data_IF_256572992676
#
_entry.id   IF_256572992676
#
_cell.length_a   1.000
_cell.length_b   1.000
_cell.length_c   1.000
_cell.angle_alpha   90.00
_cell.angle_beta   90.00
_cell.angle_gamma   90.00
#
_symmetry.space_group_name_H-M   'P 1'
#
loop_
_entity.id
_entity.type
_entity.pdbx_description
1 polymer ?
#
# COMPACT_ATOMS: atom_id res chain seq x y z
N UNK A 1 12.16 26.20 -12.04
CA UNK A 1 12.82 25.47 -10.82
C UNK A 1 14.08 25.06 -11.37
N UNK A 2 15.02 24.80 -11.05
CA UNK A 2 16.47 24.23 -11.32
C UNK A 2 16.94 24.02 -9.82
N UNK A 3 16.27 22.45 -9.61
CA UNK A 3 16.93 21.88 -8.60
C UNK A 3 16.81 20.49 -8.62
N UNK A 4 17.47 19.87 -9.50
CA UNK A 4 17.99 18.40 -9.36
C UNK A 4 17.61 18.12 -7.84
N UNK A 5 17.01 16.74 -7.40
CA UNK A 5 16.61 16.20 -6.13
C UNK A 5 15.60 16.08 -5.69
N UNK A 6 15.55 15.41 -4.10
CA UNK A 6 14.45 15.30 -3.64
C UNK A 6 13.86 16.31 -3.24
N UNK A 7 12.31 16.54 -3.84
CA UNK A 7 11.27 17.63 -3.10
C UNK A 7 10.81 16.98 -2.02
N UNK A 8 10.30 17.77 -0.70
CA UNK A 8 9.34 17.84 0.30
C UNK A 8 8.10 18.44 0.01
N UNK A 9 6.88 17.50 -0.47
CA UNK A 9 5.73 18.84 0.15
C UNK A 9 5.02 18.00 1.20
N UNK A 10 5.10 19.07 2.11
CA UNK A 10 4.77 19.12 3.56
C UNK A 10 3.13 19.26 3.49
N UNK A 11 2.02 18.01 4.14
CA UNK A 11 0.87 18.22 3.77
C UNK A 11 0.26 18.23 4.94
N UNK A 12 -0.37 19.43 5.90
CA UNK A 12 -0.95 19.22 6.67
C UNK A 12 -1.97 17.95 7.08
N UNK A 13 -2.46 17.21 6.40
CA UNK A 13 -3.59 16.15 6.69
C UNK A 13 -4.99 16.68 6.15
N UNK A 14 -5.09 18.11 5.31
CA UNK A 14 -6.57 18.95 5.68
C UNK A 14 -6.72 18.93 4.21
N UNK A 15 -7.82 18.32 3.33
CA UNK A 15 -8.82 19.14 2.48
C UNK A 15 -8.74 20.98 2.14
N UNK A 16 -8.89 21.08 0.98
CA UNK A 16 -9.19 23.04 0.86
C UNK A 16 -10.18 23.39 1.64
N UNK A 17 -10.87 22.55 2.64
CA UNK A 17 -11.91 23.47 3.29
C UNK A 17 -11.13 23.30 5.00
N UNK A 18 -10.04 22.91 4.86
CA UNK A 18 -9.72 22.75 6.56
C UNK A 18 -10.13 21.80 7.27
N UNK A 19 -10.85 20.59 6.70
CA UNK A 19 -10.81 18.94 7.32
C UNK A 19 -10.27 18.09 7.40
N UNK A 20 -9.85 17.49 7.84
CA UNK A 20 -9.06 16.40 8.36
C UNK A 20 -9.49 14.85 7.31
N UNK A 21 -8.79 14.70 6.24
CA UNK A 21 -9.11 13.34 5.25
C UNK A 21 -9.10 12.51 6.43
N UNK A 22 -10.34 11.80 5.96
CA UNK A 22 -10.91 10.35 6.60
C UNK A 22 -9.32 9.43 6.90
N UNK A 23 -9.66 8.51 8.10
CA UNK A 23 -8.81 7.46 8.01
C UNK A 23 -8.98 5.96 7.10
N UNK A 24 -8.11 5.51 6.37
CA UNK A 24 -8.01 4.93 4.85
C UNK A 24 -6.71 5.01 4.42
N UNK A 25 -6.99 3.54 3.17
CA UNK A 25 -5.70 3.96 2.24
C UNK A 25 -5.80 4.65 0.77
N UNK A 26 -5.32 5.66 0.36
CA UNK A 26 -5.22 6.40 -1.02
C UNK A 26 -4.43 6.23 -1.75
N UNK A 27 -4.41 6.31 -2.57
CA UNK A 27 -3.64 6.39 -4.08
C UNK A 27 -3.55 8.09 -3.81
N UNK A 28 -2.59 8.58 -3.63
CA UNK A 28 -2.16 10.51 -4.47
C UNK A 28 -1.66 9.74 -5.86
N UNK A 29 -1.75 10.81 -6.32
CA UNK A 29 -0.96 11.07 -7.87
C UNK A 29 -0.05 12.47 -7.68
N UNK A 30 1.12 11.94 -8.47
CA UNK A 30 2.06 13.37 -8.00
C UNK A 30 2.61 13.74 -9.66
N UNK A 31 2.40 14.94 -9.47
CA UNK A 31 2.80 15.15 -11.48
C UNK A 31 3.66 16.32 -11.39
N UNK A 32 4.66 16.83 -11.27
CA UNK A 32 5.40 18.19 -11.77
C UNK A 32 5.16 18.65 -12.96
N UNK A 33 5.03 19.97 -12.84
CA UNK A 33 5.18 21.00 -14.25
C UNK A 33 6.34 21.41 -14.25
N UNK A 34 7.61 21.24 -14.88
CA UNK A 34 9.05 21.26 -15.21
C UNK A 34 9.02 22.28 -16.35
N UNK A 35 9.52 23.78 -15.69
CA UNK A 35 9.59 24.81 -16.95
C UNK A 35 8.80 25.79 -17.38
N UNK A 36 8.12 26.77 -16.57
CA UNK A 36 7.30 27.60 -17.34
C UNK A 36 7.69 28.55 -18.26
N UNK A 37 7.37 28.42 -19.45
CA UNK A 37 7.64 29.51 -20.32
C UNK A 37 6.94 30.22 -20.88
N UNK A 38 6.53 31.55 -21.01
CA UNK A 38 5.56 32.63 -21.18
C UNK A 38 6.31 33.16 -21.63
N UNK A 39 5.16 33.65 -23.06
CA UNK A 39 5.22 34.12 -24.42
C UNK A 39 4.46 35.29 -24.87
N UNK A 40 4.93 36.16 -24.09
CA UNK A 40 4.19 37.59 -24.05
C UNK A 40 3.52 37.67 -25.38
N UNK A 41 2.71 38.44 -25.96
CA UNK A 41 2.34 39.24 -27.09
C UNK A 41 1.87 40.43 -27.26
N UNK A 42 1.91 41.09 -27.89
CA UNK A 42 1.50 42.75 -27.71
C UNK A 42 1.17 43.00 -29.72
N UNK A 43 -0.12 43.68 -29.89
CA UNK A 43 -0.72 43.98 -30.76
C UNK A 43 -1.10 42.39 -31.45
N UNK A 44 -1.95 41.61 -30.43
CA UNK A 44 -3.00 40.60 -31.17
C UNK A 44 -4.03 40.88 -31.81
N UNK A 45 -4.29 41.70 -32.18
CA UNK A 45 -6.03 42.32 -32.38
C UNK A 45 -6.26 41.27 -34.13
N UNK A 46 -7.57 41.42 -33.94
CA UNK A 46 -7.92 40.40 -35.06
C UNK A 46 -7.70 39.29 -35.68
N UNK A 47 -7.35 38.40 -34.97
CA UNK A 47 -6.75 37.08 -34.92
C UNK A 47 -7.73 35.86 -35.03
N UNK A 48 -8.94 36.04 -35.85
CA UNK A 48 -10.05 35.53 -36.30
C UNK A 48 -9.95 34.49 -36.80
N UNK A 49 -9.16 34.47 -37.46
CA UNK A 49 -8.36 32.68 -38.02
C UNK A 49 -7.52 31.89 -37.20
N UNK A 50 -7.75 32.17 -36.18
CA UNK A 50 -7.02 31.23 -34.81
C UNK A 50 -5.64 31.68 -33.94
N UNK A 51 -5.29 32.01 -33.04
CA UNK A 51 -4.28 32.50 -32.36
C UNK A 51 -3.03 31.62 -32.88
N UNK A 52 -2.08 31.96 -32.03
CA UNK A 52 -0.52 31.17 -32.39
C UNK A 52 -0.60 29.75 -31.14
N UNK A 53 -0.05 28.95 -32.10
CA UNK A 53 0.04 27.55 -31.35
C UNK A 53 1.25 27.38 -30.65
N UNK A 54 1.55 26.81 -29.70
CA UNK A 54 3.05 26.62 -28.76
C UNK A 54 2.93 25.02 -29.34
N UNK A 55 4.08 24.67 -29.53
CA UNK A 55 4.18 23.31 -30.25
C UNK A 55 5.48 22.96 -29.71
N UNK A 56 5.78 21.69 -28.90
CA UNK A 56 6.86 21.59 -28.17
C UNK A 56 7.48 20.62 -29.11
N UNK A 57 8.27 20.78 -29.72
CA UNK A 57 9.18 19.87 -31.28
C UNK A 57 10.19 18.86 -30.74
N UNK A 58 10.32 19.33 -29.45
CA UNK A 58 11.92 18.21 -29.27
C UNK A 58 11.21 17.68 -27.47
N UNK A 59 10.90 17.01 -26.91
CA UNK A 59 10.41 16.73 -25.35
C UNK A 59 11.21 16.09 -25.06
N UNK A 60 11.83 16.29 -24.22
CA UNK A 60 12.65 15.60 -23.02
C UNK A 60 12.26 13.79 -23.12
N UNK A 61 13.12 12.89 -23.49
CA UNK A 61 12.51 11.80 -23.15
C UNK A 61 11.78 11.15 -25.01
N UNK A 62 11.78 12.14 -25.80
CA UNK A 62 11.09 11.70 -26.95
C UNK A 62 9.73 11.73 -27.02
N UNK A 63 9.12 11.54 -26.06
CA UNK A 63 7.54 11.47 -25.64
C UNK A 63 7.04 12.74 -25.10
N UNK A 64 5.46 12.98 -25.65
CA UNK A 64 4.99 13.87 -25.63
C UNK A 64 4.02 13.19 -24.51
N UNK A 65 3.76 13.36 -23.45
CA UNK A 65 2.98 13.22 -22.14
C UNK A 65 1.52 14.07 -22.27
N UNK A 66 0.51 13.24 -22.03
CA UNK A 66 -0.88 13.76 -22.62
C UNK A 66 -0.74 14.97 -21.36
N UNK A 67 -0.45 16.85 -22.03
CA UNK A 67 -1.54 17.34 -21.52
C UNK A 67 -2.51 17.46 -22.84
N UNK A 68 -3.66 17.77 -21.84
CA UNK A 68 -5.09 18.35 -22.89
C UNK A 68 -4.83 18.47 -24.25
N UNK A 69 -4.85 17.10 -25.70
CA UNK A 69 -4.20 18.38 -26.88
C UNK A 69 -2.59 17.85 -27.19
N UNK A 70 -1.84 16.88 -26.60
CA UNK A 70 -0.60 16.14 -26.88
C UNK A 70 0.81 17.55 -26.59
N UNK A 71 1.49 17.29 -27.82
CA UNK A 71 2.96 18.20 -28.07
C UNK A 71 2.64 19.96 -28.25
N UNK A 72 1.23 20.35 -28.80
CA UNK A 72 0.25 21.22 -29.21
C UNK A 72 0.03 21.94 -27.73
N UNK A 73 0.17 21.92 -26.51
CA UNK A 73 -0.63 21.99 -25.27
C UNK A 73 0.14 23.29 -25.01
N UNK A 74 -0.64 24.66 -25.25
CA UNK A 74 -0.33 25.93 -25.03
C UNK A 74 -1.43 26.60 -24.12
N UNK A 75 -1.08 27.51 -22.96
CA UNK A 75 -2.50 27.88 -22.36
C UNK A 75 -2.38 29.57 -22.47
N UNK A 76 -3.59 30.24 -22.64
CA UNK A 76 -3.64 31.46 -22.96
C UNK A 76 -4.44 32.06 -21.12
N UNK A 77 -4.50 33.29 -21.08
CA UNK A 77 -4.88 34.13 -20.67
C UNK A 77 -5.40 35.29 -20.96
N UNK A 78 -6.31 35.85 -21.34
CA UNK A 78 -6.23 36.89 -22.26
C UNK A 78 -7.56 38.27 -21.19
N UNK A 79 -7.01 38.26 -19.81
CA UNK A 79 -7.40 38.75 -18.85
C UNK A 79 -6.35 40.12 -18.90
N UNK A 80 -6.55 41.04 -18.47
CA UNK A 80 -6.30 42.53 -18.68
C UNK A 80 -4.62 42.49 -17.67
N UNK A 81 -3.15 42.61 -18.72
CA UNK A 81 -2.17 42.46 -18.31
C UNK A 81 -1.70 43.34 -17.23
N UNK A 82 -1.06 43.38 -16.14
CA UNK A 82 -0.43 44.08 -14.85
C UNK A 82 0.87 44.72 -15.86
N UNK A 83 2.07 45.82 -16.13
CA UNK A 83 3.15 46.00 -15.77
C UNK A 83 3.78 45.59 -14.72
N UNK A 84 5.23 45.20 -14.67
CA UNK A 84 5.67 45.13 -13.43
C UNK A 84 5.77 46.22 -12.43
N UNK A 85 5.35 47.24 -12.53
CA UNK A 85 5.08 48.36 -11.66
C UNK A 85 3.49 48.47 -11.40
N UNK A 86 2.80 47.26 -11.51
CA UNK A 86 1.80 47.06 -11.64
C UNK A 86 0.29 48.07 -12.32
N UNK A 87 0.65 48.86 -13.08
CA UNK A 87 0.14 49.69 -14.06
C UNK A 87 -0.72 48.32 -15.24
N UNK A 88 -2.27 48.39 -15.28
CA UNK A 88 -2.99 47.59 -16.11
C UNK A 88 -2.75 48.24 -17.50
N UNK A 89 -2.56 47.24 -18.30
CA UNK A 89 -1.78 47.62 -19.82
C UNK A 89 -3.12 48.35 -20.48
N UNK A 90 -3.91 47.84 -20.04
CA UNK A 90 -5.29 47.97 -21.06
C UNK A 90 -6.06 48.74 -19.75
N UNK A 91 -6.39 50.26 -20.10
CA UNK A 91 -7.14 51.49 -19.64
C UNK A 91 -8.51 50.98 -20.34
N UNK A 92 -9.32 50.19 -19.84
CA UNK A 92 -10.93 50.15 -19.77
C UNK A 92 -11.29 48.65 -19.20
N UNK A 93 -10.37 47.68 -19.03
CA UNK A 93 -10.76 46.29 -18.30
C UNK A 93 -10.41 46.56 -17.00
N UNK A 94 -11.67 45.54 -16.29
CA UNK A 94 -11.25 45.57 -15.00
C UNK A 94 -10.23 44.27 -14.80
N UNK A 95 -8.94 43.60 -13.99
CA UNK A 95 -8.81 42.35 -13.95
C UNK A 95 -9.56 41.23 -13.57
N UNK A 96 -9.41 40.27 -14.37
CA UNK A 96 -10.75 39.20 -14.79
C UNK A 96 -11.49 39.02 -14.99
N UNK A 97 -12.12 39.92 -16.89
CA UNK A 97 -12.84 39.92 -17.45
C UNK A 97 -11.82 39.56 -19.13
N UNK A 98 -12.98 38.82 -19.39
CA UNK A 98 -12.05 38.42 -20.56
C UNK A 98 -12.16 39.58 -21.51
N UNK A 99 -10.84 39.67 -22.62
CA UNK A 99 -10.73 40.32 -23.71
C UNK A 99 -11.34 40.30 -24.69
N UNK A 100 -12.61 41.09 -25.08
CA UNK A 100 -13.13 41.04 -26.86
C UNK A 100 -13.26 39.37 -27.11
N UNK A 101 -14.37 39.04 -27.56
CA UNK A 101 -14.48 37.51 -28.09
C UNK A 101 -16.31 36.86 -28.65
N UNK A 102 -16.22 36.31 -29.67
CA UNK A 102 -17.60 35.63 -30.13
C UNK A 102 -17.47 34.97 -28.88
N UNK A 103 -18.79 34.92 -27.95
CA UNK A 103 -18.78 34.07 -26.95
C UNK A 103 -17.10 33.72 -25.64
N UNK A 104 -17.13 34.66 -25.20
CA UNK A 104 -16.08 34.80 -24.19
C UNK A 104 -16.16 33.35 -23.42
N UNK A 105 -15.03 32.89 -23.20
CA UNK A 105 -15.49 31.18 -22.42
C UNK A 105 -15.67 31.93 -20.85
N UNK A 106 -17.03 31.73 -20.14
CA UNK A 106 -17.52 32.25 -18.60
C UNK A 106 -16.45 31.46 -18.18
N UNK A 107 -15.30 31.91 -17.17
CA UNK A 107 -14.45 31.59 -16.24
C UNK A 107 -14.34 32.47 -15.36
N UNK A 108 -14.55 31.84 -13.65
CA UNK A 108 -15.01 32.93 -12.92
C UNK A 108 -13.17 32.99 -12.14
N UNK A 109 -11.77 32.37 -12.86
CA UNK A 109 -10.84 32.89 -12.12
C UNK A 109 -9.58 32.65 -13.11
N UNK A 110 -8.16 32.71 -13.31
CA UNK A 110 -7.01 32.30 -14.40
C UNK A 110 -6.38 31.27 -13.23
N UNK A 111 -5.87 30.27 -13.67
CA UNK A 111 -5.35 29.59 -12.83
C UNK A 111 -4.31 29.14 -13.93
N UNK A 112 -3.03 28.87 -14.21
CA UNK A 112 -1.63 28.59 -14.66
C UNK A 112 -2.07 27.08 -15.53
N UNK A 113 -2.99 26.47 -14.75
CA UNK A 113 -2.79 24.99 -15.15
C UNK A 113 -4.48 25.05 -15.76
N UNK A 114 -5.42 26.07 -15.92
CA UNK A 114 -6.78 26.10 -16.70
C UNK A 114 -6.87 27.11 -17.38
N UNK A 115 -5.81 27.58 -18.14
CA UNK A 115 -6.06 28.22 -19.38
C UNK A 115 -6.58 27.88 -20.10
N UNK A 116 -6.82 28.50 -20.97
CA UNK A 116 -7.41 28.14 -22.33
C UNK A 116 -6.50 27.08 -23.01
N UNK A 117 -6.61 26.18 -23.82
CA UNK A 117 -6.04 25.03 -24.68
C UNK A 117 -5.90 25.47 -25.94
N UNK A 118 -4.54 26.33 -26.13
CA UNK A 118 -4.21 27.03 -27.46
C UNK A 118 -4.74 25.98 -29.05
N UNK A 119 -4.70 24.84 -28.71
CA UNK A 119 -5.25 23.27 -29.88
C UNK A 119 -6.84 23.88 -29.70
N UNK A 120 -7.49 24.00 -28.82
CA UNK A 120 -9.07 24.38 -28.85
C UNK A 120 -9.66 25.61 -30.41
N UNK A 121 -11.23 25.45 -30.61
CA UNK A 121 -11.22 26.81 -31.24
C UNK A 121 -11.60 27.74 -30.45
N UNK A 122 -10.82 28.18 -28.85
CA UNK A 122 -11.24 29.01 -28.46
C UNK A 122 -10.32 30.53 -29.11
N UNK A 123 -8.99 29.63 -29.70
CA UNK A 123 -7.72 30.66 -29.91
C UNK A 123 -8.39 32.12 -30.55
N UNK A 124 -9.04 32.26 -30.99
CA UNK A 124 -9.58 33.42 -32.02
C UNK A 124 -9.87 34.23 -31.23
N UNK A 125 -9.13 35.68 -31.45
CA UNK A 125 -9.54 36.82 -30.66
C UNK A 125 -9.85 38.22 -31.61
N UNK A 126 -11.02 38.63 -31.33
CA UNK A 126 -11.16 40.27 -31.86
C UNK A 126 -12.64 39.57 -32.45
N UNK A 127 -13.53 40.58 -33.51
CA UNK A 127 -14.35 40.91 -34.03
C UNK A 127 -14.24 40.82 -35.76
N UNK A 128 -14.67 39.74 -36.63
CA UNK A 128 -15.01 40.33 -38.01
C UNK A 128 -15.35 41.37 -38.34
N UNK A 129 -14.52 42.14 -38.62
CA UNK A 129 -14.99 44.12 -39.40
C UNK A 129 -15.63 44.92 -38.80
N UNK A 130 -14.82 45.74 -38.43
CA UNK A 130 -15.09 47.35 -38.89
C UNK A 130 -16.02 48.16 -37.80
N UNK A 131 -15.38 48.63 -36.63
CA UNK A 131 -15.82 49.18 -35.74
C UNK A 131 -14.42 50.39 -34.46
N UNK A 132 -15.71 51.47 -34.23
CA UNK A 132 -14.85 52.91 -33.54
C UNK A 132 -13.94 53.07 -32.41
N UNK A 133 -13.54 53.75 -32.92
CA UNK A 133 -12.68 54.12 -31.72
C UNK A 133 -13.03 54.53 -30.04
N UNK A 134 -11.86 54.01 -29.26
CA UNK A 134 -12.43 54.52 -28.04
C UNK A 134 -13.80 53.21 -27.03
N UNK A 135 -13.65 52.75 -27.75
CA UNK A 135 -14.64 51.90 -26.76
C UNK A 135 -13.72 49.85 -26.94
N UNK A 136 -14.13 49.21 -26.00
CA UNK A 136 -13.67 48.27 -25.95
C UNK A 136 -14.03 47.27 -26.89
N UNK A 137 -13.00 47.03 -28.13
CA UNK A 137 -13.35 45.90 -29.02
C UNK A 137 -14.13 46.14 -30.53
N UNK A 138 -13.07 47.41 -30.90
CA UNK A 138 -13.89 47.40 -31.91
C UNK A 138 -12.90 47.86 -33.61
N UNK A 139 -12.26 48.72 -33.34
CA UNK A 139 -11.37 49.25 -34.25
C UNK A 139 -9.58 49.32 -34.45
N UNK A 140 -8.97 49.56 -35.50
CA UNK A 140 -7.78 49.67 -35.58
C UNK A 140 -6.26 50.09 -34.93
N UNK A 141 -5.40 49.60 -35.32
CA UNK A 141 -3.68 49.77 -34.64
C UNK A 141 -3.70 50.56 -33.81
N UNK A 142 -3.01 50.33 -32.86
CA UNK A 142 -2.47 51.03 -31.71
C UNK A 142 -3.06 51.02 -30.11
N UNK A 143 -4.22 50.15 -29.94
CA UNK A 143 -4.59 49.68 -28.46
C UNK A 143 -3.79 48.32 -28.21
N UNK A 144 -2.78 48.36 -27.95
CA UNK A 144 -1.63 47.41 -27.18
C UNK A 144 -3.00 46.08 -26.36
N UNK A 145 -3.00 45.15 -27.09
CA UNK A 145 -3.44 44.08 -26.81
C UNK A 145 -2.66 42.96 -25.88
N UNK A 146 -2.54 43.03 -24.88
CA UNK A 146 -1.59 41.86 -24.40
C UNK A 146 -2.19 40.40 -24.24
N UNK A 147 -1.46 39.29 -24.78
CA UNK A 147 -1.74 38.24 -24.31
C UNK A 147 -1.15 37.43 -23.67
N UNK A 148 -0.70 36.79 -22.68
CA UNK A 148 0.10 36.08 -21.86
C UNK A 148 -0.43 34.51 -22.34
N UNK A 149 0.81 33.42 -23.18
CA UNK A 149 0.31 32.49 -23.52
C UNK A 149 2.06 32.05 -22.33
N UNK A 150 1.44 30.32 -22.34
CA UNK A 150 2.87 29.86 -21.70
C UNK A 150 2.01 28.50 -21.73
N UNK A 151 3.67 27.89 -21.82
CA UNK A 151 3.09 26.22 -22.14
C UNK A 151 4.24 25.74 -20.70
N UNK A 152 4.19 24.49 -19.96
CA UNK A 152 4.90 23.54 -19.28
C UNK A 152 5.21 22.19 -19.57
N UNK A 153 5.82 21.50 -19.22
CA UNK A 153 6.72 20.30 -19.58
C UNK A 153 6.24 19.50 -18.18
N UNK A 154 5.08 18.77 -18.30
CA UNK A 154 4.36 17.97 -17.42
C UNK A 154 5.57 16.50 -17.17
N UNK A 155 5.58 16.10 -15.94
CA UNK A 155 6.14 14.95 -15.64
C UNK A 155 4.82 13.35 -15.94
N UNK A 156 5.72 12.72 -15.94
CA UNK A 156 4.66 11.10 -15.53
C UNK A 156 4.29 11.58 -14.37
N UNK A 157 3.05 10.75 -14.19
CA UNK A 157 2.05 11.11 -13.10
C UNK A 157 2.92 9.95 -12.43
N UNK A 158 3.04 9.96 -10.94
CA UNK A 158 3.63 8.67 -10.16
C UNK A 158 2.52 8.36 -9.09
N UNK A 159 2.28 7.48 -8.42
CA UNK A 159 1.34 6.78 -8.13
C UNK A 159 2.13 6.44 -6.93
N UNK A 160 1.56 6.69 -5.77
CA UNK A 160 2.09 6.34 -3.90
C UNK A 160 1.08 6.15 -2.93
N UNK A 161 1.40 5.35 -2.25
CA UNK A 161 0.11 5.10 -1.38
C UNK A 161 0.11 5.72 -0.49
N UNK A 162 -1.15 6.44 0.15
CA UNK A 162 -1.04 6.96 1.20
C UNK A 162 -2.01 6.81 2.40
N UNK A 163 -1.49 6.54 3.53
CA UNK A 163 -2.03 5.80 4.47
C UNK A 163 -2.34 6.79 5.51
N UNK A 164 -3.98 6.92 5.82
CA UNK A 164 -4.28 8.25 6.69
C UNK A 164 -4.65 7.13 7.74
N UNK A 165 -4.18 6.91 9.22
CA UNK A 165 -4.72 6.57 10.27
C UNK A 165 -4.98 6.84 11.54
N UNK A 166 -5.84 6.41 12.00
CA UNK A 166 -6.74 7.23 12.90
C UNK A 166 -5.61 7.91 14.39
N UNK A 167 -6.08 9.00 15.40
CA UNK A 167 -5.43 9.20 16.54
C UNK A 167 -5.50 8.04 17.54
N UNK A 168 -4.71 7.76 18.20
CA UNK A 168 -4.71 6.65 19.12
C UNK A 168 -3.91 5.54 18.45
N UNK A 169 -2.99 4.33 19.33
CA UNK A 169 -2.41 3.29 19.67
C UNK A 169 -3.43 2.42 18.95
N UNK A 170 -2.95 1.55 17.47
CA UNK A 170 -4.17 0.39 17.14
C UNK A 170 -3.07 -0.72 16.72
N UNK A 171 -3.26 -1.68 17.98
CA UNK A 171 -2.29 -3.08 17.44
C UNK A 171 -2.81 -3.98 16.52
N UNK A 172 -2.16 -4.01 15.55
CA UNK A 172 -2.98 -5.40 14.72
C UNK A 172 -1.74 -6.49 15.30
N UNK A 173 -2.48 -7.81 15.07
CA UNK A 173 -1.98 -9.22 15.40
C UNK A 173 -2.11 -10.02 13.92
N UNK A 174 -0.91 -10.37 13.77
CA UNK A 174 -0.58 -11.36 12.72
C UNK A 174 -0.39 -12.76 13.33
N UNK A 175 0.03 -13.98 13.20
CA UNK A 175 -0.16 -14.70 13.25
C UNK A 175 0.12 -16.10 11.94
N UNK A 176 1.04 -16.71 12.05
CA UNK A 176 1.42 -17.72 11.00
C UNK A 176 2.03 -19.17 11.99
N UNK A 177 2.15 -20.29 11.47
CA UNK A 177 2.91 -21.93 11.48
C UNK A 177 4.28 -21.78 10.74
N UNK A 178 4.95 -22.48 11.09
CA UNK A 178 6.34 -22.99 10.14
C UNK A 178 6.18 -23.98 9.11
N UNK A 179 5.00 -24.95 10.21
CA UNK A 179 3.85 -26.40 9.26
C UNK A 179 3.14 -26.51 9.62
N UNK A 180 1.63 -26.57 8.79
CA UNK A 180 0.59 -26.90 8.93
C UNK A 180 0.52 -27.89 9.16
N UNK A 181 0.73 -29.37 8.81
CA UNK A 181 0.64 -30.52 8.54
C UNK A 181 1.69 -31.36 8.83
N UNK A 182 2.37 -31.09 10.03
CA UNK A 182 3.67 -31.30 10.20
C UNK A 182 3.41 -33.26 10.80
N UNK A 183 4.42 -34.22 10.98
CA UNK A 183 4.24 -35.04 11.60
C UNK A 183 3.76 -35.01 13.18
N UNK A 184 2.87 -36.05 13.65
CA UNK A 184 2.59 -36.18 15.08
C UNK A 184 3.92 -36.77 15.88
N UNK A 185 4.01 -35.79 16.89
CA UNK A 185 5.69 -35.62 17.81
C UNK A 185 6.67 -34.77 17.60
N UNK A 186 6.54 -34.18 16.28
CA UNK A 186 7.43 -33.38 15.45
C UNK A 186 6.84 -31.77 16.48
N UNK A 187 8.17 -30.96 16.56
CA UNK A 187 8.12 -29.23 16.80
C UNK A 187 7.88 -28.65 15.83
N UNK A 188 6.51 -27.51 15.80
CA UNK A 188 6.06 -26.67 14.87
C UNK A 188 6.41 -24.95 15.31
N UNK A 189 6.70 -23.58 15.16
CA UNK A 189 6.94 -22.83 15.53
C UNK A 189 5.43 -21.98 14.83
N UNK A 190 4.43 -21.42 16.13
CA UNK A 190 3.76 -20.19 15.77
C UNK A 190 4.63 -18.72 15.93
N UNK A 191 4.70 -17.89 14.80
CA UNK A 191 4.78 -16.92 14.91
C UNK A 191 4.12 -16.00 14.57
N UNK A 192 3.86 -15.24 15.88
CA UNK A 192 2.61 -13.42 16.22
C UNK A 192 3.75 -12.60 16.32
N UNK A 193 3.28 -11.75 15.38
CA UNK A 193 3.50 -10.24 15.22
C UNK A 193 2.43 -9.65 15.84
N UNK A 194 2.78 -9.07 16.63
CA UNK A 194 2.36 -7.44 17.55
C UNK A 194 2.34 -6.19 16.68
N UNK A 195 1.65 -5.29 15.67
CA UNK A 195 2.36 -4.18 15.04
C UNK A 195 1.72 -2.88 15.46
N UNK A 196 1.97 -1.73 15.64
CA UNK A 196 1.37 -0.59 16.17
C UNK A 196 0.61 0.12 14.94
N UNK A 197 -0.48 0.20 14.20
CA UNK A 197 -0.91 0.50 13.12
C UNK A 197 -1.52 2.08 13.19
N UNK A 198 -1.66 2.20 14.72
CA UNK A 198 -2.19 3.66 14.69
C UNK A 198 -1.24 4.91 15.15
N UNK A 199 -1.77 6.09 14.67
CA UNK A 199 -0.63 7.08 15.13
C UNK A 199 0.28 7.21 16.11
N UNK A 200 -0.34 6.96 17.59
CA UNK A 200 0.31 7.01 18.58
C UNK A 200 1.13 5.92 19.29
N UNK A 201 1.72 6.36 20.12
CA UNK A 201 2.85 5.28 20.59
C UNK A 201 1.60 4.65 21.38
N UNK A 202 1.96 3.26 21.72
CA UNK A 202 1.24 2.61 23.05
C UNK A 202 2.29 1.71 23.54
N UNK A 203 2.11 2.23 25.20
CA UNK A 203 2.98 2.18 26.05
C UNK A 203 2.55 0.59 26.81
N UNK A 204 1.34 -0.20 26.71
CA UNK A 204 1.03 -1.16 27.94
C UNK A 204 0.71 -2.34 26.99
N UNK A 205 1.48 -2.68 25.75
CA UNK A 205 0.95 -4.03 25.12
C UNK A 205 0.62 -5.19 25.58
N UNK A 206 0.24 -6.01 25.91
CA UNK A 206 -0.09 -6.90 25.86
C UNK A 206 -1.15 -7.93 25.00
N UNK A 207 -0.19 -9.75 24.29
CA UNK A 207 -1.34 -10.45 23.94
C UNK A 207 -1.20 -11.68 24.55
N UNK A 208 -2.54 -12.16 24.46
CA UNK A 208 -2.68 -13.60 25.22
C UNK A 208 -2.40 -14.41 23.98
N UNK A 209 -2.27 -15.77 24.05
CA UNK A 209 -1.71 -16.73 23.55
C UNK A 209 -1.16 -17.78 24.23
N UNK A 210 -2.65 -18.37 24.77
CA UNK A 210 -2.14 -19.86 25.22
C UNK A 210 -2.34 -21.01 24.41
N UNK A 211 -0.87 -21.97 24.44
CA UNK A 211 -1.19 -22.94 23.80
C UNK A 211 -2.67 -24.02 24.02
N UNK A 212 -3.17 -24.60 23.34
CA UNK A 212 -4.29 -25.43 23.69
C UNK A 212 -3.91 -26.47 23.64
N UNK A 213 -5.08 -27.52 24.20
CA UNK A 213 -4.85 -28.98 24.26
C UNK A 213 -4.61 -29.34 22.50
N UNK A 214 -4.04 -30.88 22.67
CA UNK A 214 -3.84 -31.48 21.77
C UNK A 214 -2.31 -30.44 20.64
N UNK A 215 -1.58 -29.95 21.83
CA UNK A 215 -0.34 -29.35 21.51
C UNK A 215 0.76 -28.96 22.84
N UNK A 216 1.61 -29.69 23.18
CA UNK A 216 2.67 -29.10 24.16
C UNK A 216 3.50 -28.10 24.25
N UNK A 217 3.46 -27.01 25.06
CA UNK A 217 4.52 -26.02 25.23
C UNK A 217 6.14 -26.47 24.89
N UNK A 218 6.76 -26.21 24.16
CA UNK A 218 8.39 -26.32 24.10
C UNK A 218 9.41 -25.12 24.86
N UNK A 219 9.00 -24.15 23.64
CA UNK A 219 10.18 -23.32 24.11
C UNK A 219 8.84 -21.26 23.81
N UNK A 220 9.52 -20.47 24.07
CA UNK A 220 9.16 -19.22 23.71
C UNK A 220 10.20 -18.51 23.28
N UNK A 221 10.59 -17.41 22.17
CA UNK A 221 11.15 -17.03 22.19
C UNK A 221 10.37 -15.17 21.70
N UNK A 222 9.94 -14.35 22.53
CA UNK A 222 9.94 -12.76 22.18
C UNK A 222 11.07 -12.21 21.65
N UNK A 223 10.85 -11.49 20.74
CA UNK A 223 11.61 -10.19 20.31
C UNK A 223 11.76 -9.07 21.29
N UNK A 224 10.74 -9.01 22.38
CA UNK A 224 10.81 -7.95 23.00
C UNK A 224 9.70 -8.66 24.35
N UNK A 225 9.91 -7.70 25.72
CA UNK A 225 8.67 -8.14 26.66
C UNK A 225 9.10 -9.73 27.07
N UNK A 226 7.84 -10.03 28.01
CA UNK A 226 8.01 -11.68 28.71
C UNK A 226 6.85 -12.44 27.84
N UNK A 227 6.87 -13.29 27.76
CA UNK A 227 6.02 -14.79 27.87
C UNK A 227 5.66 -15.33 28.76
N UNK A 228 4.55 -16.18 29.04
CA UNK A 228 4.58 -16.57 30.35
C UNK A 228 3.45 -18.18 30.26
N UNK A 229 4.04 -19.25 29.63
CA UNK A 229 3.23 -20.00 29.22
C UNK A 229 1.91 -20.93 29.88
N UNK A 230 2.19 -20.36 31.43
CA UNK A 230 1.27 -20.94 32.22
C UNK A 230 -0.53 -20.37 31.60
N UNK A 231 -0.04 -18.75 31.40
CA UNK A 231 -1.34 -18.13 31.44
C UNK A 231 -1.21 -17.55 29.71
N UNK A 232 -0.37 -17.83 29.03
CA UNK A 232 -0.19 -17.46 27.47
C UNK A 232 0.18 -16.52 27.04
N UNK A 233 0.07 -14.98 28.63
CA UNK A 233 -0.10 -13.56 28.42
C UNK A 233 1.55 -13.30 27.98
N UNK A 234 1.69 -12.86 26.69
CA UNK A 234 2.98 -12.25 26.40
C UNK A 234 2.76 -10.66 26.75
N UNK A 235 3.46 -10.21 27.77
CA UNK A 235 3.96 -8.50 28.08
C UNK A 235 4.73 -8.21 27.35
N UNK A 236 4.23 -7.56 25.76
CA UNK A 236 4.92 -6.98 25.01
C UNK A 236 5.70 -5.79 25.31
N UNK A 237 5.02 -4.73 26.47
CA UNK A 237 5.21 -3.72 26.37
C UNK A 237 5.03 -2.37 25.67
N UNK A 238 6.29 -1.74 25.37
CA UNK A 238 5.77 -0.10 24.73
C UNK A 238 6.06 -0.63 23.18
N UNK A 239 5.24 -0.04 22.20
CA UNK A 239 5.53 0.19 20.81
C UNK A 239 4.98 1.63 20.24
N UNK A 240 6.35 2.09 19.49
CA UNK A 240 6.00 3.29 19.10
C UNK A 240 5.36 3.35 17.30
N UNK A 241 4.58 4.41 17.05
CA UNK A 241 3.92 4.44 15.99
C UNK A 241 5.36 3.54 14.49
N UNK A 242 4.58 2.48 13.88
CA UNK A 242 5.02 1.77 12.98
C UNK A 242 6.22 0.65 13.49
N UNK A 243 6.39 0.68 14.73
CA UNK A 243 6.98 -0.40 15.14
C UNK A 243 6.23 -1.63 15.31
N UNK A 244 7.43 -3.06 15.69
CA UNK A 244 6.58 -4.65 15.80
C UNK A 244 7.67 -5.35 16.70
N UNK A 245 6.63 -6.15 17.13
CA UNK A 245 7.57 -7.19 17.96
C UNK A 245 6.82 -8.29 17.60
N UNK A 246 8.04 -9.30 17.60
CA UNK A 246 7.56 -10.78 17.53
C UNK A 246 7.70 -11.74 18.54
N UNK A 247 6.40 -13.06 18.58
CA UNK A 247 6.89 -14.06 19.13
C UNK A 247 7.20 -15.26 18.70
N UNK A 248 8.30 -15.99 18.96
CA UNK A 248 8.29 -17.40 18.03
C UNK A 248 7.64 -18.10 19.15
N UNK A 249 6.96 -19.35 19.54
CA UNK A 249 6.17 -19.99 20.22
C UNK A 249 6.46 -21.39 19.39
N UNK A 250 7.50 -22.40 20.40
CA UNK A 250 7.57 -23.70 19.86
C UNK A 250 6.65 -24.69 20.87
N UNK A 251 6.37 -25.19 19.79
CA UNK A 251 5.38 -26.47 20.44
C UNK A 251 5.34 -28.04 19.67
N UNK A 252 5.47 -28.74 20.60
CA UNK A 252 5.27 -30.33 20.39
C UNK A 252 3.15 -30.24 19.83
N UNK A 253 3.49 -31.19 18.48
CA UNK A 253 2.26 -31.39 18.08
C UNK A 253 1.73 -33.00 18.26
N UNK A 254 0.66 -33.29 18.98
CA UNK A 254 0.24 -34.59 20.11
C UNK A 254 -0.51 -35.54 19.21
N UNK A 255 -1.51 -34.86 18.46
CA UNK A 255 -2.94 -35.53 17.69
C UNK A 255 -2.67 -35.68 16.42
N UNK A 256 -3.77 -35.93 15.29
CA UNK A 256 -4.15 -35.80 13.77
C UNK A 256 -5.04 -34.99 13.82
N UNK A 257 -5.81 -34.58 14.67
CA UNK A 257 -7.05 -33.59 14.88
C UNK A 257 -6.23 -32.21 14.13
N UNK A 258 -7.41 -31.41 13.55
CA UNK A 258 -6.80 -29.82 13.68
C UNK A 258 -6.99 -28.98 15.17
N UNK A 259 -6.00 -28.67 15.27
CA UNK A 259 -6.16 -27.34 16.70
C UNK A 259 -5.45 -26.02 16.21
N UNK A 260 -6.70 -25.27 16.12
CA UNK A 260 -6.48 -23.57 16.31
C UNK A 260 -5.48 -23.01 17.03
N UNK A 261 -4.55 -22.25 17.23
CA UNK A 261 -3.85 -21.56 18.19
C UNK A 261 -4.49 -19.81 17.96
N UNK A 262 -4.55 -19.40 18.83
CA UNK A 262 -5.22 -18.26 18.74
C UNK A 262 -4.36 -16.62 19.51
N UNK A 263 -3.83 -15.91 18.75
CA UNK A 263 -3.52 -15.09 19.76
C UNK A 263 -4.68 -13.52 19.33
N UNK A 264 -4.46 -12.74 20.72
CA UNK A 264 -5.55 -11.98 20.96
C UNK A 264 -4.63 -10.64 21.75
N UNK A 265 -4.66 -9.19 21.06
CA UNK A 265 -4.22 -8.07 22.12
C UNK A 265 -5.48 -8.34 23.14
N UNK A 266 -4.83 -8.11 24.50
CA UNK A 266 -5.62 -8.33 25.41
C UNK A 266 -5.48 -7.11 26.43
N UNK A 267 -4.40 -6.44 25.98
CA UNK A 267 -4.45 -4.83 26.68
C UNK A 267 -3.14 -3.78 25.70
N UNK A 268 -3.80 -2.95 26.31
CA UNK A 268 -3.09 -1.71 25.14
C UNK A 268 -3.44 0.07 25.93
N UNK A 269 -2.33 0.57 26.08
CA UNK A 269 -2.69 2.34 26.43
C UNK A 269 -1.76 3.41 25.66
N UNK A 270 -2.50 4.09 25.25
CA UNK A 270 -4.16 4.47 24.72
C UNK A 270 -4.93 3.01 25.11
N UNK A 271 -6.04 3.14 24.86
CA UNK A 271 -7.01 1.84 24.60
C UNK A 271 -6.98 2.02 22.90
N UNK A 272 -7.34 0.84 22.52
CA UNK A 272 -6.79 0.77 20.30
C UNK A 272 -8.61 0.19 20.14
N UNK A 273 -8.46 1.58 19.20
CA UNK A 273 -10.11 1.64 18.81
C UNK A 273 -10.45 0.61 18.24
N UNK A 274 -9.77 0.05 17.44
CA UNK A 274 -10.05 -1.37 16.09
C UNK A 274 -9.91 -2.54 16.42
N UNK A 275 -10.85 -3.04 17.39
CA UNK A 275 -11.36 -4.86 16.93
C UNK A 275 -10.87 -5.42 16.43
N UNK A 276 -11.18 -4.68 15.14
CA UNK A 276 -11.33 -5.80 13.71
C UNK A 276 -9.89 -6.57 13.46
N UNK A 277 -8.59 -6.37 13.74
CA UNK A 277 -7.04 -6.70 13.65
C UNK A 277 -6.80 -7.04 15.28
N UNK A 278 -7.53 -7.25 15.85
CA UNK A 278 -6.91 -7.71 17.66
C UNK A 278 -6.18 -9.03 17.41
N UNK A 279 -6.88 -10.00 16.78
CA UNK A 279 -6.66 -11.07 17.08
C UNK A 279 -6.50 -12.36 15.71
N UNK A 280 -5.35 -13.14 15.90
CA UNK A 280 -5.08 -13.99 14.74
C UNK A 280 -5.09 -14.91 14.77
N UNK A 281 -5.14 -16.27 14.13
CA UNK A 281 -5.27 -17.70 14.12
C UNK A 281 -4.66 -18.44 13.40
N UNK A 282 -3.82 -19.84 14.11
CA UNK A 282 -3.31 -20.49 12.71
C UNK A 282 -3.81 -22.10 13.14
N UNK A 283 -4.00 -22.77 12.35
CA UNK A 283 -3.98 -24.23 12.32
C UNK A 283 -3.60 -25.24 11.99
N UNK A 284 -2.63 -26.09 12.92
CA UNK A 284 -2.15 -27.31 12.50
C UNK A 284 -2.73 -28.44 12.44
N UNK A 285 -2.51 -29.36 11.87
CA UNK A 285 -2.97 -31.16 11.77
C UNK A 285 -2.02 -31.96 11.62
N UNK A 286 -1.95 -32.60 12.39
CA UNK A 286 -0.69 -33.45 12.54
C UNK A 286 -0.92 -34.93 11.76
N UNK A 287 -0.04 -35.39 10.61
CA UNK A 287 0.04 -36.51 10.06
C UNK A 287 0.58 -37.53 10.82
N UNK A 288 0.08 -39.05 9.90
CA UNK A 288 1.20 -40.05 10.91
C UNK A 288 1.81 -40.04 9.71
N UNK A 289 3.19 -40.88 10.24
CA UNK A 289 4.29 -41.31 9.60
C UNK A 289 4.26 -42.59 8.68
N UNK A 290 3.72 -42.87 7.66
CA UNK A 290 3.74 -43.98 7.00
C UNK A 290 4.79 -44.78 7.12
N UNK A 291 4.20 -45.82 8.18
CA UNK A 291 5.84 -46.98 8.53
C UNK A 291 6.02 -46.91 9.99
N UNK A 292 5.73 -46.01 10.76
CA UNK A 292 5.90 -45.99 12.00
C UNK A 292 5.06 -46.16 13.05
N UNK A 293 4.72 -47.10 13.97
CA UNK A 293 3.35 -47.51 14.79
C UNK A 293 3.01 -45.88 15.73
N UNK A 294 2.84 -44.46 15.87
CA UNK A 294 2.93 -43.27 15.92
C UNK A 294 1.73 -43.66 16.76
N UNK A 295 1.17 -44.47 17.37
CA UNK A 295 -0.44 -44.75 18.12
C UNK A 295 -0.52 -44.56 19.66
N UNK A 296 0.42 -43.47 20.05
CA UNK A 296 0.23 -42.85 21.65
C UNK A 296 0.48 -43.73 22.81
N UNK A 297 0.93 -44.93 22.29
CA UNK A 297 1.48 -46.34 23.53
C UNK A 297 2.81 -46.56 23.76
N UNK A 298 2.82 -46.00 24.92
CA UNK A 298 3.94 -46.46 25.53
C UNK A 298 4.82 -47.61 25.16
N UNK A 299 6.28 -47.99 25.01
CA UNK A 299 6.52 -49.01 24.15
C UNK A 299 6.35 -49.79 25.44
N UNK A 300 5.64 -50.95 25.17
CA UNK A 300 5.56 -52.37 26.47
C UNK A 300 7.27 -53.29 25.91
N UNK A 301 7.49 -53.10 27.60
CA UNK A 301 8.78 -54.25 27.16
C UNK A 301 8.85 -55.16 26.31
N UNK A 302 9.57 -55.53 25.61
CA UNK A 302 9.90 -56.88 24.58
C UNK A 302 10.28 -57.69 25.63
N UNK A 303 9.03 -58.70 25.91
CA UNK A 303 9.23 -59.75 26.94
C UNK A 303 9.17 -61.02 25.55
N UNK A 304 10.43 -61.45 25.21
CA UNK A 304 11.30 -62.55 24.16
C UNK A 304 10.12 -63.64 24.52
N UNK A 305 9.49 -64.61 23.74
CA UNK A 305 8.58 -65.92 23.42
C UNK A 305 9.72 -66.88 24.04
N UNK A 306 9.90 -67.36 25.16
CA UNK A 306 10.21 -68.60 24.83
C UNK A 306 9.88 -69.70 24.32
N UNK A 307 10.87 -70.45 23.54
CA UNK A 307 10.80 -71.47 22.83
C UNK A 307 10.10 -72.71 23.92
N UNK A 308 9.74 -73.12 23.08
CA UNK A 308 8.62 -74.42 23.70
C UNK A 308 9.20 -75.65 22.90
N UNK A 309 10.42 -76.22 23.60
CA UNK A 309 10.82 -77.54 22.85
C UNK A 309 9.66 -78.84 22.85
N UNK A 310 8.69 -79.39 22.37
CA UNK A 310 7.67 -80.33 22.63
C UNK A 310 9.17 -81.48 22.17
N UNK A 311 9.34 -82.37 22.92
CA UNK A 311 10.32 -83.63 22.51
C UNK A 311 8.92 -84.64 22.94
N UNK A 312 8.45 -84.84 21.70
CA UNK A 312 7.86 -86.28 21.37
C UNK A 312 8.40 -87.70 21.56
N UNK A 313 8.10 -88.34 23.16
CA UNK A 313 8.44 -89.35 23.51
C UNK A 313 7.80 -90.75 23.05
N UNK A 314 8.34 -91.29 21.30
CA UNK A 314 7.83 -92.17 20.93
C UNK A 314 8.87 -93.41 21.02
N UNK A 315 8.35 -94.31 21.73
CA UNK A 315 8.62 -95.67 22.26
C UNK A 315 7.69 -97.04 21.10
N UNK A 316 8.16 -97.50 20.41
CA UNK A 316 7.95 -98.66 19.78
C UNK A 316 8.96 -99.73 19.73
N UNK A 317 8.04 -100.77 20.25
CA UNK A 317 8.82 -102.29 20.77
C UNK A 317 9.31 -103.01 19.96
N UNK A 318 10.31 -104.20 19.89
CA UNK A 318 10.54 -105.12 19.02
C UNK A 318 10.29 -105.94 17.71
N UNK A 319 11.23 -105.67 16.82
CA UNK A 319 10.71 -107.12 15.90
C UNK A 319 11.88 -107.51 15.03
N UNK A 320 12.37 -109.03 15.69
CA UNK A 320 13.20 -109.71 15.49
C UNK A 320 12.88 -110.35 13.95
N UNK A 321 14.21 -110.01 13.39
CA UNK A 321 14.35 -110.82 11.66
C UNK A 321 16.17 -111.33 12.23
N UNK A 322 16.63 -112.81 12.03
CA UNK A 322 17.47 -113.76 11.68
C UNK A 322 18.39 -113.48 10.70
N UNK A 323 19.45 -113.67 10.62
CA UNK A 323 20.47 -113.34 9.40
C UNK A 323 20.88 -115.05 9.67
N UNK A 324 20.90 -116.00 8.43
CA UNK A 324 21.87 -116.80 8.32
C UNK A 324 22.54 -116.72 7.69
N UNK A 325 23.69 -117.23 8.14
CA UNK A 325 24.89 -117.32 6.75
C UNK A 325 25.63 -117.97 6.22
N UNK A 326 26.61 -117.48 6.24
CA UNK A 326 27.37 -118.35 4.95
C UNK A 326 28.83 -117.56 4.99
N UNK A 327 30.57 -117.81 4.96
CA UNK A 327 31.08 -118.97 4.91
C UNK A 327 32.38 -118.51 5.19
#
# INVERSE_FOLDING_TARGET
MRTSGAQNVAWDGKDNSGTFFPVGTYQVHARFHGGEYHFPMIDVENDTTGGPTITLLNPPGGSCLALTGGCAGGFYDDRAYRTLNGTVVDSGNTAGNVLCGLNPPATPSSNAITGYNTASAQRAFGAASGGNANVPCTGNFGDAKGLDMWTFFPSSTQLAPLNIVGPGADIGIAKSVSNATPAVGANVTFTVTARNNGADPATSVQVTDLVPAGLTFVSAAPSQGVYTPGTGIWNVGPLAFGATATLQLTVKVNRTTPVTNTATRTGTTPADPNPANDTATSTVTGTTVPGLPNNGVPPVASLWPLVVVVLIAGGLIAGRRRSTGRS
#
